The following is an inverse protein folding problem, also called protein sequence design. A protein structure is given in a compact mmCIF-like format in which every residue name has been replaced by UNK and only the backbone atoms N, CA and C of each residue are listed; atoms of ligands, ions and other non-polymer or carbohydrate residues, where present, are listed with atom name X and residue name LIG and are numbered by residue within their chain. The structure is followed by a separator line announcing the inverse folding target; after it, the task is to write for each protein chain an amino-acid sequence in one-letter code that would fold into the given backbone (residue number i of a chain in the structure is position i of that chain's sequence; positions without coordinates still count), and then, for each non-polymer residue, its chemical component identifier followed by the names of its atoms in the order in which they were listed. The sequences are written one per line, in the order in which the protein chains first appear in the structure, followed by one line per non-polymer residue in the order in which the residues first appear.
data_IF_802455535813
#
_entry.id   IF_802455535813
#
_cell.length_a   1.000
_cell.length_b   1.000
_cell.length_c   1.000
_cell.angle_alpha   90.00
_cell.angle_beta   90.00
_cell.angle_gamma   90.00
#
_symmetry.space_group_name_H-M   'P 1'
#
loop_
_entity.id
_entity.type
_entity.pdbx_description
1 polymer ?
#
# COMPACT_ATOMS: atom_id res chain seq x y z
N UNK A 1 -12.16 14.30 3.09
CA UNK A 1 -12.42 12.48 3.69
C UNK A 1 -13.68 12.44 3.86
N UNK A 2 -14.49 12.82 3.13
CA UNK A 2 -16.48 12.54 3.35
C UNK A 2 -16.10 10.96 2.60
N UNK A 3 -15.78 10.62 1.90
CA UNK A 3 -15.44 9.19 1.72
C UNK A 3 -15.56 7.83 3.10
N UNK A 4 -14.46 8.62 3.68
CA UNK A 4 -14.21 7.45 5.18
C UNK A 4 -15.57 8.30 6.05
N UNK A 5 -15.60 9.39 6.29
CA UNK A 5 -16.36 10.55 7.24
C UNK A 5 -18.08 9.70 7.21
N UNK A 6 -18.34 9.23 5.85
CA UNK A 6 -19.65 9.08 5.63
C UNK A 6 -19.53 7.13 5.40
N UNK A 7 -18.76 6.43 5.81
CA UNK A 7 -18.37 5.26 5.94
C UNK A 7 -18.78 4.33 4.24
N UNK A 8 -19.04 5.78 3.29
CA UNK A 8 -19.07 4.94 2.19
C UNK A 8 -18.03 4.12 1.06
N UNK A 9 -16.54 4.45 1.69
CA UNK A 9 -15.56 3.75 1.13
C UNK A 9 -15.45 4.29 -0.41
N UNK A 10 -14.62 3.58 -0.84
CA UNK A 10 -14.37 3.88 -2.36
C UNK A 10 -12.76 3.41 -3.20
N UNK A 11 -12.65 3.18 -4.10
CA UNK A 11 -11.47 2.87 -5.01
C UNK A 11 -10.96 3.75 -6.01
N UNK A 12 -10.20 4.46 -5.78
CA UNK A 12 -9.09 5.55 -5.83
C UNK A 12 -8.27 5.35 -6.63
N UNK A 13 -7.62 6.07 -7.45
CA UNK A 13 -6.67 5.43 -8.11
C UNK A 13 -6.17 7.42 -8.63
N UNK A 14 -4.69 7.38 -8.10
CA UNK A 14 -3.78 8.84 -8.41
C UNK A 14 -2.70 8.75 -8.99
N UNK A 15 -3.27 9.16 -10.47
CA UNK A 15 -2.07 8.96 -11.83
C UNK A 15 -1.68 10.51 -11.65
N UNK A 16 0.15 10.69 -11.49
CA UNK A 16 0.62 12.19 -12.03
C UNK A 16 1.96 11.70 -12.75
N UNK A 17 2.37 12.33 -13.46
CA UNK A 17 4.04 12.73 -13.63
C UNK A 17 5.01 12.60 -12.69
N UNK A 18 6.30 12.41 -12.64
CA UNK A 18 7.37 12.41 -12.29
C UNK A 18 7.83 14.36 -11.09
N UNK A 19 7.88 13.90 -10.07
CA UNK A 19 8.08 15.45 -9.30
C UNK A 19 6.46 16.14 -9.13
N UNK A 20 6.05 15.51 -8.82
CA UNK A 20 4.25 15.99 -8.78
C UNK A 20 3.85 16.50 -7.78
N UNK A 21 4.34 15.39 -6.28
CA UNK A 21 4.33 15.36 -5.24
C UNK A 21 3.28 14.13 -4.77
N UNK A 22 3.34 13.17 -5.57
CA UNK A 22 2.45 11.87 -5.31
C UNK A 22 2.31 11.67 -3.62
N UNK A 23 3.68 11.21 -3.60
CA UNK A 23 4.26 11.06 -2.43
C UNK A 23 3.96 11.29 -1.00
N UNK A 24 4.24 12.91 -1.24
CA UNK A 24 3.48 13.92 0.02
C UNK A 24 2.32 14.05 0.23
N UNK A 25 1.69 14.22 -0.80
CA UNK A 25 -0.30 13.95 -1.15
C UNK A 25 -0.25 12.48 -0.24
N UNK A 26 0.11 11.59 -0.49
CA UNK A 26 -0.21 9.89 0.02
C UNK A 26 0.41 9.78 2.04
N UNK A 27 1.54 10.89 2.21
CA UNK A 27 2.00 11.18 3.22
C UNK A 27 1.03 11.92 4.32
N UNK A 28 0.07 12.70 3.61
CA UNK A 28 -0.31 14.16 4.42
C UNK A 28 -2.09 13.22 4.14
N UNK A 29 -2.45 12.54 3.13
CA UNK A 29 -3.43 11.29 3.74
C UNK A 29 -3.46 10.17 5.14
N UNK A 30 -2.40 9.73 4.65
CA UNK A 30 -2.17 8.85 5.57
C UNK A 30 -1.92 9.45 7.44
N UNK A 31 -1.22 10.57 7.40
CA UNK A 31 -1.39 11.49 9.03
C UNK A 31 -2.71 11.82 9.27
N UNK A 32 -3.34 12.46 8.07
CA UNK A 32 -4.93 12.85 8.49
C UNK A 32 -5.55 11.78 9.07
N UNK A 33 -5.67 10.49 8.54
CA UNK A 33 -6.59 9.63 8.79
C UNK A 33 -5.98 8.95 10.20
N UNK A 34 -4.90 9.29 10.71
CA UNK A 34 -4.39 8.76 11.64
C UNK A 34 -4.49 9.44 12.85
N UNK A 35 -4.35 10.65 12.38
CA UNK A 35 -4.37 11.85 13.83
C UNK A 35 -5.91 11.64 13.92
N UNK A 36 -7.11 11.49 13.35
CA UNK A 36 -8.01 11.23 13.29
C UNK A 36 -8.59 9.82 14.48
N UNK A 37 -7.60 9.06 14.96
CA UNK A 37 -7.37 7.58 15.32
C UNK A 37 -7.82 7.00 14.43
N UNK A 38 -8.64 6.79 13.46
CA UNK A 38 -8.66 5.87 12.33
C UNK A 38 -7.37 4.78 12.09
N UNK A 39 -7.61 3.75 11.21
CA UNK A 39 -6.59 2.80 11.36
C UNK A 39 -6.54 3.38 9.81
N UNK A 40 -5.40 3.77 9.22
CA UNK A 40 -4.29 3.91 7.88
C UNK A 40 -3.37 2.63 7.18
N UNK A 41 -3.56 1.40 6.67
CA UNK A 41 -2.58 0.87 6.18
C UNK A 41 -1.62 1.27 4.72
N UNK A 42 -0.76 1.52 4.76
CA UNK A 42 0.67 1.86 4.20
C UNK A 42 1.14 1.22 3.01
N UNK A 43 1.00 0.61 1.68
CA UNK A 43 1.77 -0.50 1.46
C UNK A 43 2.58 -0.26 0.11
N UNK A 44 3.88 -0.31 -0.24
CA UNK A 44 4.00 -0.39 -1.36
C UNK A 44 4.85 -1.79 -2.45
N UNK A 45 4.98 -1.01 -3.68
CA UNK A 45 6.05 -2.59 -4.31
C UNK A 45 7.61 -2.59 -4.13
N UNK A 46 7.68 -1.39 -3.70
CA UNK A 46 8.99 -1.74 -4.09
C UNK A 46 9.90 -1.46 -2.48
N UNK A 47 11.08 -1.78 -1.81
CA UNK A 47 11.61 -1.37 -0.69
C UNK A 47 11.71 0.17 -0.52
N UNK A 48 12.31 0.75 -1.92
CA UNK A 48 12.43 2.23 -1.62
C UNK A 48 11.63 2.88 -1.65
N UNK A 49 9.87 2.54 -2.24
CA UNK A 49 8.83 3.33 -2.23
C UNK A 49 8.56 3.20 -0.62
N UNK A 50 8.60 2.04 -0.08
CA UNK A 50 7.92 2.02 1.28
C UNK A 50 9.03 2.95 2.64
N UNK A 51 10.22 2.87 2.05
CA UNK A 51 11.18 3.93 2.91
C UNK A 51 10.51 5.56 3.28
N UNK A 52 10.07 5.63 2.05
CA UNK A 52 9.82 7.31 1.42
C UNK A 52 7.64 7.63 2.37
N UNK A 53 7.59 6.50 2.98
CA UNK A 53 6.35 6.74 3.57
C UNK A 53 6.52 6.42 4.94
N UNK A 54 6.34 6.96 6.29
CA UNK A 54 6.38 6.74 7.45
C UNK A 54 4.96 5.48 8.34
N UNK A 55 5.73 4.31 8.17
CA UNK A 55 4.94 2.84 8.46
C UNK A 55 4.90 2.02 7.52
N UNK A 56 4.84 2.87 6.28
CA UNK A 56 4.59 1.89 5.13
C UNK A 56 5.48 0.75 5.21
N UNK A 57 5.17 -0.40 4.60
CA UNK A 57 5.71 -1.72 3.95
C UNK A 57 5.59 -1.92 2.37
N UNK A 58 6.36 -3.14 2.62
CA UNK A 58 6.26 -3.50 1.09
C UNK A 58 5.00 -4.21 0.94
N UNK A 59 4.81 -4.80 -0.09
CA UNK A 59 3.68 -5.76 -0.49
C UNK A 59 3.73 -7.06 0.14
N UNK A 60 4.99 -7.23 -0.18
CA UNK A 60 5.20 -8.35 0.13
C UNK A 60 5.85 -9.30 1.74
N UNK A 61 5.73 -8.25 2.72
CA UNK A 61 6.39 -8.20 4.12
C UNK A 61 5.14 -7.58 4.64
N UNK A 62 4.45 -6.69 4.36
CA UNK A 62 2.64 -6.44 4.95
C UNK A 62 1.48 -7.63 4.85
N UNK A 63 1.70 -7.89 3.67
CA UNK A 63 0.42 -9.30 3.25
C UNK A 63 0.93 -10.44 3.38
N UNK A 64 2.43 -10.56 4.00
CA UNK A 64 2.68 -11.93 3.74
C UNK A 64 2.96 -12.76 2.60
N UNK A 65 2.72 -12.28 0.90
CA UNK A 65 3.44 -12.95 0.13
C UNK A 65 4.17 -13.29 -0.24
N UNK A 66 4.18 -15.20 -0.35
CA UNK A 66 5.32 -16.09 -0.18
C UNK A 66 5.87 -15.82 -1.98
N UNK A 67 7.34 -15.31 -1.41
CA UNK A 67 8.05 -15.70 -2.53
C UNK A 67 9.22 -16.58 -2.31
N UNK A 68 9.54 -17.57 -3.50
CA UNK A 68 10.49 -18.39 -3.52
C UNK A 68 12.15 -18.01 -3.97
N UNK A 69 12.40 -17.45 -3.19
CA UNK A 69 14.00 -16.84 -3.69
C UNK A 69 15.26 -17.80 -3.91
N UNK A 70 15.42 -19.22 -3.02
CA UNK A 70 16.04 -20.03 -2.79
C UNK A 70 15.96 -20.76 -4.44
N UNK A 71 14.69 -21.00 -4.95
CA UNK A 71 14.78 -21.94 -6.46
C UNK A 71 14.61 -21.33 -7.51
N UNK A 72 14.32 -20.07 -7.79
CA UNK A 72 13.67 -19.52 -8.88
C UNK A 72 14.35 -18.29 -8.86
N UNK A 73 14.69 -17.90 -9.85
CA UNK A 73 15.45 -16.64 -10.27
C UNK A 73 14.66 -15.37 -10.23
N UNK A 74 13.35 -15.93 -11.25
CA UNK A 74 12.43 -14.48 -11.26
C UNK A 74 11.28 -15.21 -10.79
N UNK A 75 11.14 -15.09 -9.14
CA UNK A 75 9.79 -15.73 -8.28
C UNK A 75 8.65 -14.60 -8.22
N UNK A 76 7.50 -15.65 -8.62
CA UNK A 76 6.43 -14.63 -8.79
C UNK A 76 5.44 -15.36 -7.76
N UNK A 77 4.42 -14.01 -7.19
CA UNK A 77 3.21 -14.57 -6.18
C UNK A 77 2.13 -15.03 -6.88
N UNK A 78 1.78 -16.08 -7.28
CA UNK A 78 0.20 -16.35 -8.10
C UNK A 78 -0.74 -16.45 -6.82
N UNK A 79 -1.15 -15.92 -6.83
CA UNK A 79 -2.38 -15.68 -5.40
C UNK A 79 -3.68 -15.79 -6.39
N UNK A 80 -4.44 -16.64 -6.39
CA UNK A 80 -5.71 -16.80 -7.00
C UNK A 80 -7.05 -15.62 -6.14
N UNK A 81 -7.90 -15.42 -6.76
CA UNK A 81 -9.13 -15.06 -6.27
C UNK A 81 -9.77 -15.74 -5.16
N UNK A 82 -9.90 -15.43 -3.92
CA UNK A 82 -10.69 -16.35 -3.09
C UNK A 82 -9.59 -17.81 -2.55
N UNK A 83 -8.32 -17.36 -2.83
CA UNK A 83 -7.54 -18.45 -1.96
C UNK A 83 -7.68 -17.79 -0.57
N UNK A 84 -7.06 -19.10 0.68
CA UNK A 84 -7.17 -18.58 1.71
C UNK A 84 -6.01 -18.01 1.97
N UNK A 85 -4.88 -17.56 1.24
CA UNK A 85 -3.95 -16.26 1.27
C UNK A 85 -4.61 -15.16 0.82
N UNK A 86 -5.51 -14.68 0.69
CA UNK A 86 -6.30 -13.60 -0.02
C UNK A 86 -7.41 -13.08 1.29
#
# INVERSE_FOLDING_TARGET
MKAIDDGNGGLYFLDAPGGTGKTFLMSVVLATVRARSNIAVAVASSGIAATLLEGCRTAHSALKLPLNLQTIEEPTCNITKNSAMA
#
